data_IF_241426420486
#
_entry.id   IF_241426420486
#
_cell.length_a   1.000
_cell.length_b   1.000
_cell.length_c   1.000
_cell.angle_alpha   90.00
_cell.angle_beta   90.00
_cell.angle_gamma   90.00
#
_symmetry.space_group_name_H-M   'P 1'
#
loop_
_entity.id
_entity.type
_entity.pdbx_description
1 polymer ?
#
# COMPACT_ATOMS: atom_id res chain seq x y z
N UNK A 1 1.65 -1.37 -19.61
CA UNK A 1 0.60 -0.68 -18.13
C UNK A 1 -0.55 0.12 -19.01
N UNK A 2 -2.08 0.00 -18.25
CA UNK A 2 -3.22 0.66 -18.59
C UNK A 2 -3.18 2.00 -17.25
N UNK A 3 -3.32 3.02 -18.01
CA UNK A 3 -3.50 4.24 -16.94
C UNK A 3 -4.86 4.64 -17.08
N UNK A 4 -5.43 4.76 -16.01
CA UNK A 4 -6.53 5.53 -15.24
C UNK A 4 -6.23 7.22 -14.76
N UNK A 5 -7.33 7.75 -14.63
CA UNK A 5 -7.59 8.78 -13.94
C UNK A 5 -8.10 8.67 -12.06
N UNK A 6 -7.87 9.14 -11.62
CA UNK A 6 -8.74 9.25 -10.34
C UNK A 6 -9.91 9.37 -10.23
N UNK A 7 -10.43 8.78 -9.21
CA UNK A 7 -12.32 9.09 -9.07
C UNK A 7 -12.27 9.01 -7.52
N UNK A 8 -12.22 10.71 -7.05
CA UNK A 8 -12.32 10.98 -5.48
C UNK A 8 -13.64 10.24 -4.42
N UNK A 9 -14.56 9.85 -5.82
CA UNK A 9 -15.91 9.14 -5.18
C UNK A 9 -15.70 8.06 -4.47
N UNK A 10 -14.90 7.01 -4.70
CA UNK A 10 -14.58 5.44 -4.22
C UNK A 10 -13.53 5.81 -3.36
N UNK A 11 -13.29 4.71 -2.71
CA UNK A 11 -11.84 3.91 -2.12
C UNK A 11 -10.96 3.96 -3.11
N UNK A 12 -9.80 3.82 -3.31
CA UNK A 12 -8.02 3.90 -3.33
C UNK A 12 -8.21 2.99 -4.07
N UNK A 13 -8.76 1.44 -3.26
CA UNK A 13 -8.49 0.41 -3.73
C UNK A 13 -9.35 0.03 -5.00
N UNK A 14 -11.02 0.62 -5.01
CA UNK A 14 -11.60 0.30 -5.79
C UNK A 14 -12.17 1.14 -7.19
N UNK A 15 -11.04 1.02 -7.26
CA UNK A 15 -10.99 2.23 -9.03
C UNK A 15 -11.86 0.75 -10.40
N UNK A 16 -12.76 1.33 -10.82
CA UNK A 16 -13.05 0.22 -11.67
C UNK A 16 -12.16 -0.25 -12.89
N UNK A 17 -11.25 0.57 -12.91
CA UNK A 17 -9.53 0.16 -13.96
C UNK A 17 -9.36 -1.15 -13.67
N UNK A 18 -8.69 -1.09 -12.10
CA UNK A 18 -7.83 -1.96 -11.34
C UNK A 18 -9.20 -3.43 -11.37
N UNK A 19 -9.92 -3.05 -10.65
CA UNK A 19 -10.79 -3.67 -10.40
C UNK A 19 -11.12 -4.95 -11.93
N UNK A 20 -11.35 -4.36 -13.07
CA UNK A 20 -11.55 -4.88 -13.56
C UNK A 20 -10.30 -6.12 -14.43
N UNK A 21 -8.99 -6.44 -14.19
CA UNK A 21 -8.02 -6.83 -13.62
C UNK A 21 -7.74 -7.88 -12.57
N UNK A 22 -8.62 -7.75 -11.96
CA UNK A 22 -8.40 -8.52 -10.59
C UNK A 22 -9.89 -9.67 -10.67
N UNK A 23 -9.30 -10.81 -10.31
CA UNK A 23 -10.71 -12.36 -9.94
C UNK A 23 -11.41 -11.82 -8.63
N UNK A 24 -12.66 -11.32 -8.94
CA UNK A 24 -13.16 -10.72 -7.64
C UNK A 24 -13.32 -12.45 -6.57
N UNK A 25 -13.59 -13.18 -8.00
CA UNK A 25 -14.38 -14.34 -7.26
C UNK A 25 -13.17 -15.40 -6.57
N UNK A 26 -12.00 -14.91 -6.91
CA UNK A 26 -10.67 -15.83 -5.79
C UNK A 26 -10.06 -14.80 -4.89
N UNK A 27 -10.58 -13.65 -4.52
CA UNK A 27 -9.98 -13.30 -3.73
C UNK A 27 -10.80 -13.63 -2.03
N UNK A 28 -9.62 -13.89 -1.48
CA UNK A 28 -10.48 -14.33 -0.17
C UNK A 28 -9.88 -14.11 1.18
N UNK A 29 -8.14 -13.71 0.94
CA UNK A 29 -7.63 -13.16 1.94
C UNK A 29 -6.90 -12.08 1.51
N UNK A 30 -6.99 -10.74 2.66
CA UNK A 30 -6.54 -9.51 2.31
C UNK A 30 -5.89 -8.83 3.43
N UNK A 31 -4.75 -8.64 3.20
CA UNK A 31 -3.86 -7.39 4.10
C UNK A 31 -3.43 -5.96 3.41
N UNK A 32 -4.67 -5.39 4.15
CA UNK A 32 -4.94 -3.97 4.26
C UNK A 32 -3.10 -3.03 4.62
N UNK A 33 -2.58 -2.57 4.75
CA UNK A 33 -1.46 -1.55 5.28
C UNK A 33 -1.37 -0.26 5.09
N UNK A 34 -1.88 -0.05 6.35
CA UNK A 34 -2.36 1.96 6.61
C UNK A 34 -3.91 1.59 6.44
N UNK A 35 -4.49 0.82 7.47
CA UNK A 35 -6.04 0.84 6.64
C UNK A 35 -6.87 2.18 7.65
N UNK A 36 -6.16 3.19 8.24
CA UNK A 36 -6.68 4.78 8.81
C UNK A 36 -7.55 4.28 9.41
N UNK A 37 -8.60 4.99 9.14
CA UNK A 37 -9.88 5.32 9.79
C UNK A 37 -10.71 4.00 9.68
N UNK A 38 -10.84 3.15 8.80
CA UNK A 38 -11.00 1.42 8.41
C UNK A 38 -12.19 1.86 7.20
N UNK A 39 -12.23 2.68 6.75
CA UNK A 39 -13.41 3.23 5.76
C UNK A 39 -13.30 2.33 4.28
N UNK A 40 -11.91 2.55 3.73
CA UNK A 40 -11.49 1.44 3.01
C UNK A 40 -11.78 0.22 3.03
N UNK A 41 -11.41 -0.37 4.24
CA UNK A 41 -11.53 -2.05 4.94
C UNK A 41 -12.72 -1.82 4.32
N UNK A 42 -13.84 -1.40 5.07
CA UNK A 42 -15.17 -1.46 5.28
C UNK A 42 -15.65 -2.09 3.40
N UNK A 43 -15.12 -1.08 2.99
CA UNK A 43 -15.66 -0.99 1.09
C UNK A 43 -14.79 -2.53 0.76
N UNK A 44 -13.48 -2.29 0.76
CA UNK A 44 -12.99 -3.72 0.53
C UNK A 44 -13.70 -5.25 0.96
N UNK A 45 -14.23 -4.94 2.33
CA UNK A 45 -15.17 -6.47 2.58
C UNK A 45 -16.24 -6.61 2.19
N UNK A 46 -17.56 -5.56 1.97
CA UNK A 46 -18.86 -5.62 0.96
C UNK A 46 -18.14 -6.07 -0.45
N UNK A 47 -16.93 -5.34 -0.77
CA UNK A 47 -16.79 -5.69 -2.61
C UNK A 47 -16.18 -7.41 -2.51
N UNK A 48 -15.47 -7.39 -1.51
CA UNK A 48 -14.13 -8.94 -1.98
C UNK A 48 -15.30 -9.74 -1.12
N UNK A 49 -16.03 -10.38 -0.04
CA UNK A 49 -16.35 -10.83 0.82
C UNK A 49 -15.07 -11.69 1.52
N UNK A 50 -14.26 -11.35 2.11
CA UNK A 50 -12.68 -11.50 2.23
C UNK A 50 -12.52 -11.57 3.59
N UNK A 51 -12.11 -12.42 4.31
CA UNK A 51 -11.27 -12.10 5.58
C UNK A 51 -10.05 -10.96 5.00
N UNK A 52 -9.89 -9.93 6.10
CA UNK A 52 -9.45 -8.68 6.26
C UNK A 52 -8.83 -8.55 7.25
N UNK A 53 -6.70 -8.72 7.27
CA UNK A 53 -5.95 -8.43 8.09
C UNK A 53 -5.45 -6.75 7.75
N UNK A 54 -6.09 -5.83 8.88
CA UNK A 54 -6.43 -4.76 8.42
C UNK A 54 -4.80 -4.12 9.56
N UNK A 55 -4.06 -3.13 9.39
CA UNK A 55 -2.55 -2.76 9.98
C UNK A 55 -3.01 -1.29 9.73
N UNK A 56 -2.75 -0.95 11.14
CA UNK A 56 -2.60 0.64 11.55
C UNK A 56 -1.98 0.79 12.53
N UNK A 57 -1.16 1.99 12.41
CA UNK A 57 -0.25 2.47 13.75
C UNK A 57 -0.78 3.66 14.68
N UNK A 58 -1.26 4.41 13.74
CA UNK A 58 -1.57 6.16 14.22
C UNK A 58 -2.38 5.93 15.24
N UNK A 59 -2.15 6.38 16.77
CA UNK A 59 -2.60 5.87 17.81
C UNK A 59 -3.83 6.84 17.97
N UNK A 60 -4.08 7.64 17.84
CA UNK A 60 -5.27 8.73 17.38
C UNK A 60 -6.35 8.02 16.59
N UNK A 61 -5.80 7.77 15.86
CA UNK A 61 -6.77 6.74 14.08
C UNK A 61 -7.15 5.28 15.04
N UNK A 62 -6.28 4.43 15.59
CA UNK A 62 -6.95 3.45 15.74
C UNK A 62 -8.07 3.15 16.57
N UNK A 63 -8.44 4.03 17.78
CA UNK A 63 -10.02 4.14 18.29
C UNK A 63 -10.93 4.22 17.22
N UNK A 64 -10.87 4.49 15.86
CA UNK A 64 -12.05 5.03 15.05
C UNK A 64 -11.91 3.51 13.85
N UNK A 65 -11.01 3.00 13.50
CA UNK A 65 -10.98 1.57 12.88
C UNK A 65 -11.67 0.57 13.96
N UNK A 66 -11.04 0.37 15.32
CA UNK A 66 -11.75 -0.28 16.38
C UNK A 66 -13.11 -0.45 16.16
N UNK A 67 -13.23 0.83 16.73
CA UNK A 67 -15.33 1.16 16.43
C UNK A 67 -15.60 0.77 15.36
N UNK A 68 -15.60 0.78 14.23
CA UNK A 68 -15.53 0.56 13.16
C UNK A 68 -15.83 -0.83 12.41
N UNK A 69 -14.63 -1.67 13.17
CA UNK A 69 -14.90 -3.26 13.17
C UNK A 69 -15.52 -3.84 13.92
N UNK A 70 -15.82 -3.58 14.79
CA UNK A 70 -16.81 -4.20 15.90
C UNK A 70 -17.70 -5.45 15.42
N UNK A 71 -18.65 -4.78 14.56
CA UNK A 71 -19.51 -5.71 14.24
C UNK A 71 -19.24 -6.77 12.70
N UNK A 72 -17.81 -6.96 12.50
CA UNK A 72 -17.19 -7.41 11.68
C UNK A 72 -16.40 -8.44 11.89
N UNK A 73 -16.86 -9.20 12.22
CA UNK A 73 -15.84 -10.78 12.78
C UNK A 73 -14.28 -11.19 12.04
N UNK A 74 -14.71 -10.72 10.60
CA UNK A 74 -13.59 -11.02 9.82
C UNK A 74 -12.87 -10.14 9.29
N UNK A 75 -12.59 -8.92 9.89
CA UNK A 75 -11.53 -7.82 9.34
C UNK A 75 -11.27 -8.01 11.15
N UNK A 76 -9.86 -8.23 11.07
CA UNK A 76 -8.62 -8.07 12.24
C UNK A 76 -8.03 -6.44 12.17
N UNK A 77 -8.19 -6.33 13.22
CA UNK A 77 -7.01 -5.03 13.40
C UNK A 77 -5.84 -5.10 14.42
N UNK A 78 -4.65 -4.89 13.04
CA UNK A 78 -3.19 -5.09 14.47
C UNK A 78 -3.01 -3.95 14.06
N UNK A 79 -2.86 -3.42 15.39
CA UNK A 79 -2.20 -2.03 15.79
C UNK A 79 -0.72 -1.91 15.82
N UNK A 80 -0.14 -2.26 14.54
CA UNK A 80 1.18 -1.75 14.48
C UNK A 80 1.55 -1.32 13.10
N UNK A 81 2.62 -1.01 13.08
CA UNK A 81 3.01 -0.56 11.88
C UNK A 81 4.19 -1.98 10.98
N UNK A 82 3.59 -1.74 9.72
CA UNK A 82 4.45 -2.85 9.04
C UNK A 82 5.97 -2.70 8.39
N UNK A 83 6.68 -3.15 8.52
CA UNK A 83 7.95 -2.34 8.56
C UNK A 83 8.96 -4.07 8.34
N UNK A 84 10.37 -4.09 8.15
CA UNK A 84 11.14 -4.74 7.42
C UNK A 84 12.27 -5.56 8.91
N UNK A 85 11.28 -5.11 9.79
CA UNK A 85 12.10 -5.90 11.57
C UNK A 85 10.93 -5.59 12.38
N UNK A 86 11.00 -6.35 13.61
CA UNK A 86 10.19 -6.36 14.73
C UNK A 86 11.11 -5.57 15.64
N UNK A 87 10.39 -3.93 15.61
CA UNK A 87 10.53 -2.87 16.44
C UNK A 87 10.09 -1.94 16.78
N UNK A 88 10.63 -0.88 17.62
CA UNK A 88 9.89 0.46 17.69
C UNK A 88 10.51 1.35 16.52
N UNK A 89 9.54 2.01 15.91
CA UNK A 89 10.09 2.90 14.93
C UNK A 89 9.62 4.53 15.33
N UNK A 90 10.29 5.00 15.04
CA UNK A 90 9.27 6.82 14.73
C UNK A 90 8.67 6.63 13.66
N UNK A 91 7.65 7.47 14.37
CA UNK A 91 6.35 7.72 14.00
C UNK A 91 5.54 9.29 13.67
N UNK A 92 5.55 10.07 12.41
CA UNK A 92 5.31 11.26 12.42
C UNK A 92 3.99 11.54 12.05
N UNK A 93 2.88 11.75 13.24
CA UNK A 93 1.87 12.20 13.00
C UNK A 93 1.13 13.91 12.91
N UNK A 94 0.80 13.76 11.48
CA UNK A 94 0.71 15.07 11.02
C UNK A 94 -0.83 15.75 11.20
N UNK A 95 -0.41 16.59 12.32
CA UNK A 95 -1.29 17.65 12.83
C UNK A 95 -1.84 18.17 12.46
N UNK A 96 -1.19 19.06 11.26
CA UNK A 96 -2.33 19.99 9.88
C UNK A 96 -1.17 20.47 8.74
N UNK A 97 -1.91 19.98 7.58
CA UNK A 97 -1.47 20.69 6.61
C UNK A 97 -1.65 21.72 5.95
N UNK A 98 -0.80 22.77 5.77
CA UNK A 98 -0.99 23.84 5.22
C UNK A 98 -0.98 23.42 3.33
N UNK A 99 -2.01 23.57 2.59
CA UNK A 99 -2.26 23.64 1.50
C UNK A 99 -2.44 25.02 0.22
N UNK A 100 -1.88 25.58 -0.29
CA UNK A 100 -2.53 26.95 -0.75
C UNK A 100 -2.81 28.16 -0.09
N UNK A 101 -2.29 28.15 1.36
CA UNK A 101 -2.44 28.76 2.48
C UNK A 101 -3.79 28.68 2.93
N UNK A 102 -4.39 27.56 2.93
CA UNK A 102 -5.75 27.08 3.80
C UNK A 102 -5.06 25.93 4.63
N UNK A 103 -5.25 26.25 6.01
CA UNK A 103 -5.19 24.85 6.94
C UNK A 103 -6.22 23.64 6.46
N UNK A 104 -5.40 22.42 7.18
CA UNK A 104 -6.35 21.36 6.14
C UNK A 104 -6.22 20.02 7.70
N UNK A 105 -7.09 19.19 8.02
CA UNK A 105 -6.85 18.14 8.62
C UNK A 105 -6.32 16.98 7.64
N UNK A 106 -5.47 16.43 7.73
CA UNK A 106 -4.78 15.36 6.78
C UNK A 106 -3.65 14.41 7.68
N UNK A 107 -4.82 13.69 8.64
CA UNK A 107 -4.11 12.70 9.67
C UNK A 107 -3.50 11.42 8.38
N UNK A 108 -4.36 11.02 7.61
CA UNK A 108 -3.81 10.57 6.88
C UNK A 108 -2.78 10.35 5.85
N UNK A 109 -1.84 11.65 5.93
CA UNK A 109 -0.30 11.67 5.61
C UNK A 109 0.33 11.21 6.60
N UNK A 110 0.27 10.89 7.55
CA UNK A 110 1.46 10.48 8.97
C UNK A 110 1.79 9.21 8.55
N UNK A 111 3.57 9.28 8.52
CA UNK A 111 4.37 8.82 8.12
C UNK A 111 5.33 8.08 9.33
N UNK A 112 6.16 6.95 8.71
CA UNK A 112 7.34 6.19 9.90
C UNK A 112 8.32 7.49 8.98
N UNK A 113 8.24 8.10 8.34
CA UNK A 113 9.26 9.27 7.85
C UNK A 113 8.47 10.73 7.81
N UNK A 114 10.12 11.76 8.16
CA UNK A 114 9.35 12.96 8.59
C UNK A 114 9.32 13.35 6.98
N UNK A 115 8.69 14.03 6.75
CA UNK A 115 7.95 15.16 5.32
C UNK A 115 8.99 15.72 5.00
N UNK A 116 9.15 16.45 3.70
CA UNK A 116 9.94 17.11 3.07
C UNK A 116 9.50 18.63 2.92
N UNK A 117 10.77 19.52 3.27
CA UNK A 117 10.13 20.96 3.01
C UNK A 117 9.80 21.17 1.78
N UNK A 118 10.14 20.68 0.81
CA UNK A 118 10.05 20.90 -0.67
C UNK A 118 8.91 20.50 -1.65
N UNK A 119 8.04 19.82 -0.70
CA UNK A 119 7.06 19.23 -0.97
C UNK A 119 6.06 20.72 -1.19
N UNK A 120 4.97 20.44 -2.10
CA UNK A 120 3.84 21.53 -2.50
C UNK A 120 2.85 21.85 -1.05
N UNK A 121 2.73 20.91 -0.23
CA UNK A 121 1.76 21.09 1.20
C UNK A 121 2.82 21.32 1.87
N UNK A 122 2.60 21.43 3.17
CA UNK A 122 3.66 21.88 4.51
C UNK A 122 2.81 21.20 5.56
N UNK A 123 3.32 20.10 5.98
CA UNK A 123 2.97 19.25 7.29
C UNK A 123 3.77 19.58 8.30
N UNK A 124 2.93 19.90 9.12
CA UNK A 124 3.18 20.23 10.53
C UNK A 124 2.99 18.61 11.57
N UNK A 125 4.02 18.26 11.40
CA UNK A 125 4.25 16.90 12.34
C UNK A 125 4.63 17.48 13.74
N UNK A 126 4.25 16.22 14.94
CA UNK A 126 4.74 15.92 15.75
C UNK A 126 5.69 14.56 15.67
N UNK A 127 5.90 13.97 16.94
CA UNK A 127 7.14 12.82 16.90
C UNK A 127 6.43 11.79 18.06
N UNK A 128 6.18 10.29 17.57
CA UNK A 128 5.96 9.64 18.56
C UNK A 128 6.73 7.96 18.36
N UNK A 129 6.70 7.38 18.94
CA UNK A 129 7.12 5.74 18.66
C UNK A 129 5.73 5.34 18.95
N UNK A 130 5.71 3.90 17.68
CA UNK A 130 5.20 3.54 17.57
C UNK A 130 5.95 1.76 17.32
N UNK A 131 5.19 0.89 17.39
CA UNK A 131 5.40 -1.16 17.40
C UNK A 131 5.55 -1.14 15.78
N UNK A 132 6.69 -1.40 15.64
CA UNK A 132 6.31 -1.83 14.25
C UNK A 132 6.73 -3.58 13.74
N UNK A 133 6.32 -4.22 13.20
CA UNK A 133 6.59 -5.77 12.47
C UNK A 133 6.83 -6.19 11.37
N UNK A 134 7.05 -7.48 11.27
CA UNK A 134 7.18 -7.92 10.14
C UNK A 134 6.14 -9.18 9.72
N UNK A 135 5.56 -8.42 8.58
CA UNK A 135 4.42 -9.54 7.60
C UNK A 135 4.75 -10.98 7.84
N UNK A 136 6.05 -11.15 7.00
CA UNK A 136 6.48 -12.99 7.58
C UNK A 136 5.95 -13.90 8.83
N UNK A 137 6.73 -13.21 9.78
CA UNK A 137 6.35 -13.61 11.49
C UNK A 137 4.36 -13.68 12.01
N UNK A 138 3.96 -12.33 11.16
CA UNK A 138 3.01 -12.07 11.43
C UNK A 138 1.65 -13.73 10.51
N UNK A 139 1.97 -13.73 9.02
CA UNK A 139 1.34 -14.92 8.56
C UNK A 139 1.84 -16.16 8.99
N UNK A 140 2.76 -16.66 9.69
CA UNK A 140 3.13 -17.60 9.85
C UNK A 140 2.55 -17.72 11.23
N UNK A 141 2.39 -16.68 12.02
CA UNK A 141 1.71 -16.90 13.21
C UNK A 141 0.14 -17.30 13.47
N UNK A 142 -0.60 -16.78 12.11
CA UNK A 142 -1.92 -16.56 11.73
C UNK A 142 -1.97 -17.58 10.72
N UNK A 143 -1.21 -18.24 10.42
CA UNK A 143 -1.40 -19.65 9.36
C UNK A 143 -1.80 -19.06 7.73
N UNK A 144 -1.41 -17.82 7.42
CA UNK A 144 -2.11 -17.25 6.41
C UNK A 144 -1.01 -17.41 5.34
N UNK A 145 -1.02 -18.83 4.84
CA UNK A 145 -0.11 -19.33 3.70
C UNK A 145 -0.33 -18.75 1.97
N UNK A 146 -1.52 -18.11 2.09
CA UNK A 146 -1.75 -17.35 0.80
C UNK A 146 -2.65 -16.03 1.08
N UNK A 147 -2.51 -15.28 0.20
CA UNK A 147 -2.25 -13.94 0.23
C UNK A 147 -2.86 -13.35 -1.07
N UNK A 148 -4.81 -13.07 -1.11
CA UNK A 148 -5.02 -13.08 -2.24
C UNK A 148 -4.90 -11.57 -2.80
N UNK A 149 -4.74 -10.67 -2.17
CA UNK A 149 -4.50 -8.79 -2.32
C UNK A 149 -3.98 -8.58 -1.16
N UNK A 150 -3.13 -7.52 -1.50
CA UNK A 150 -2.64 -7.01 -0.61
C UNK A 150 -2.95 -5.58 -1.09
N UNK A 151 -3.38 -4.20 -0.29
CA UNK A 151 -4.44 -2.90 -0.50
C UNK A 151 -2.60 -2.35 0.28
N UNK A 152 -2.05 -1.16 -0.46
CA UNK A 152 -0.97 -0.76 0.97
C UNK A 152 -0.95 0.92 0.28
N UNK A 153 -1.59 1.35 1.63
CA UNK A 153 -1.20 3.32 1.43
C UNK A 153 -0.41 3.24 2.98
N UNK A 154 1.01 3.11 3.01
CA UNK A 154 1.94 3.01 4.22
C UNK A 154 2.63 5.00 3.97
N UNK A 155 2.20 5.67 3.06
CA UNK A 155 3.08 6.98 3.36
C UNK A 155 4.79 6.62 3.22
N UNK A 156 4.96 6.07 2.08
CA UNK A 156 6.35 6.40 2.20
C UNK A 156 7.27 4.65 2.34
N UNK A 157 6.94 4.06 3.44
CA UNK A 157 7.16 2.95 3.77
C UNK A 157 7.00 1.49 3.06
N UNK A 158 5.99 1.38 1.70
CA UNK A 158 6.07 0.27 0.70
C UNK A 158 6.94 -0.77 1.19
N UNK A 159 8.33 0.04 0.77
CA UNK A 159 9.39 -1.32 0.49
C UNK A 159 9.90 -2.03 1.59
N UNK A 160 9.83 -0.94 2.76
CA UNK A 160 10.12 -1.80 4.53
C UNK A 160 8.76 -2.81 4.09
N UNK A 161 7.62 -2.35 4.05
CA UNK A 161 6.67 -3.56 4.34
C UNK A 161 7.12 -4.45 3.54
N UNK A 162 7.17 -4.28 2.07
CA UNK A 162 7.38 -5.61 1.41
C UNK A 162 8.71 -6.62 1.57
N UNK A 163 9.60 -6.18 2.02
CA UNK A 163 10.89 -6.80 2.91
C UNK A 163 10.51 -7.32 3.93
N UNK A 164 10.10 -6.69 5.06
CA UNK A 164 9.27 -7.74 6.13
C UNK A 164 8.05 -9.05 5.68
N UNK A 165 7.64 -9.14 4.44
CA UNK A 165 6.93 -9.92 4.05
C UNK A 165 8.18 -11.02 3.34
N UNK A 166 9.09 -10.65 2.87
CA UNK A 166 9.91 -11.49 2.36
C UNK A 166 9.69 -12.31 1.54
N UNK A 167 9.71 -13.78 1.62
CA UNK A 167 9.91 -14.75 0.79
C UNK A 167 8.19 -14.76 0.77
N UNK A 168 7.38 -14.24 1.80
CA UNK A 168 5.81 -14.77 1.61
C UNK A 168 5.44 -13.95 0.33
N UNK A 169 6.05 -12.89 -0.47
CA UNK A 169 5.39 -12.29 -1.68
C UNK A 169 5.22 -13.58 -2.66
N UNK A 170 5.60 -14.81 -2.76
CA UNK A 170 5.24 -16.08 -3.35
C UNK A 170 4.07 -16.32 -3.16
N UNK A 171 3.44 -15.92 -2.07
CA UNK A 171 2.00 -16.51 -1.83
C UNK A 171 1.20 -15.57 -2.32
N UNK A 172 1.35 -14.14 -2.73
CA UNK A 172 0.60 -13.19 -3.27
C UNK A 172 0.51 -13.44 -4.62
N UNK A 173 -1.33 -12.91 -4.55
CA UNK A 173 -1.30 -12.45 -6.19
C UNK A 173 -1.79 -11.48 -6.79
N UNK A 174 -2.54 -10.57 -5.53
CA UNK A 174 -2.25 -9.17 -6.09
C UNK A 174 -1.54 -7.74 -5.48
N UNK A 175 -1.40 -6.92 -5.86
CA UNK A 175 -1.13 -5.37 -5.27
C UNK A 175 -1.62 -4.75 -5.62
N UNK A 176 -2.26 -4.30 -4.91
CA UNK A 176 -2.34 -2.32 -5.13
C UNK A 176 -2.08 -1.54 -3.93
N UNK A 177 -1.13 -0.42 -4.57
CA UNK A 177 -0.40 0.14 -3.83
C UNK A 177 -0.32 1.77 -4.03
N UNK A 178 -0.12 2.54 -3.16
CA UNK A 178 -0.08 3.85 -3.01
C UNK A 178 1.50 4.06 -2.93
N UNK A 179 2.12 4.65 -4.63
CA UNK A 179 3.51 4.85 -4.40
C UNK A 179 4.33 6.02 -5.15
N UNK A 180 5.09 6.82 -4.07
CA UNK A 180 5.12 8.08 -4.62
C UNK A 180 6.06 8.28 -5.78
N UNK A 181 5.90 9.06 -6.81
CA UNK A 181 7.17 8.90 -8.38
C UNK A 181 8.37 10.39 -7.78
N UNK A 182 7.66 11.22 -7.02
CA UNK A 182 8.63 12.24 -6.12
C UNK A 182 8.81 12.02 -5.07
N UNK A 183 10.07 12.49 -4.26
CA UNK A 183 10.10 12.43 -2.58
C UNK A 183 9.27 13.39 -2.10
N UNK A 184 8.43 12.52 -1.07
CA UNK A 184 7.46 13.09 0.00
C UNK A 184 8.32 13.39 1.11
N UNK A 185 8.97 12.20 1.91
CA UNK A 185 9.42 12.17 3.03
C UNK A 185 10.76 11.73 2.63
N UNK A 186 11.62 11.84 3.64
CA UNK A 186 13.00 11.60 3.88
C UNK A 186 13.06 10.19 4.16
N UNK A 187 14.33 9.74 2.99
CA UNK A 187 14.68 8.35 2.99
C UNK A 187 13.37 7.89 2.57
N UNK A 188 12.33 8.03 1.89
CA UNK A 188 12.00 6.83 1.36
C UNK A 188 12.08 6.62 0.02
N UNK A 189 11.23 5.20 -0.17
CA UNK A 189 11.77 4.07 -1.37
C UNK A 189 10.82 5.13 -2.55
N UNK A 190 10.80 4.80 -3.86
CA UNK A 190 10.05 5.52 -4.98
C UNK A 190 9.79 4.14 -5.58
N UNK A 191 8.69 5.06 -6.10
CA UNK A 191 7.96 3.96 -7.48
C UNK A 191 9.18 2.67 -8.02
N UNK A 192 10.18 3.29 -8.69
CA UNK A 192 10.76 2.28 -9.28
C UNK A 192 11.75 1.94 -8.80
N UNK A 193 12.41 1.89 -7.29
CA UNK A 193 12.54 0.48 -6.40
C UNK A 193 11.60 -0.40 -5.58
N UNK A 194 10.45 0.04 -5.69
CA UNK A 194 9.21 -0.74 -5.18
C UNK A 194 9.02 -1.79 -6.64
N UNK A 195 8.73 -1.19 -7.56
CA UNK A 195 8.98 -2.02 -8.91
C UNK A 195 9.94 -3.22 -9.15
N UNK A 196 11.04 -2.35 -8.79
CA UNK A 196 12.38 -3.50 -9.14
C UNK A 196 12.03 -4.58 -8.09
N UNK A 197 11.76 -3.75 -6.79
CA UNK A 197 11.66 -5.24 -5.87
C UNK A 197 10.86 -5.98 -6.08
N UNK A 198 9.70 -5.80 -6.55
CA UNK A 198 8.40 -6.63 -7.01
C UNK A 198 8.29 -7.37 -7.81
N UNK A 199 9.28 -6.71 -8.96
CA UNK A 199 10.20 -7.70 -10.76
C UNK A 199 10.74 -8.81 -9.95
N UNK A 200 11.96 -8.61 -9.13
CA UNK A 200 12.42 -9.49 -8.69
C UNK A 200 11.84 -11.06 -7.91
N UNK A 201 10.26 -10.43 -7.78
CA UNK A 201 9.68 -11.63 -6.34
C UNK A 201 8.70 -11.83 -7.87
N UNK A 202 8.88 -11.84 -9.25
CA UNK A 202 8.21 -11.92 -10.41
C UNK A 202 6.65 -11.36 -10.65
N UNK A 203 6.03 -10.21 -10.18
CA UNK A 203 5.40 -9.21 -10.10
C UNK A 203 5.41 -8.12 -11.09
N UNK A 204 4.34 -8.16 -12.04
CA UNK A 204 4.35 -7.10 -13.04
C UNK A 204 3.24 -5.38 -12.79
N UNK A 205 3.93 -4.99 -13.06
CA UNK A 205 2.66 -3.60 -13.03
C UNK A 205 1.82 -3.46 -13.89
N UNK A 206 0.79 -3.69 -13.79
CA UNK A 206 -0.15 -3.88 -14.82
C UNK A 206 -1.80 -2.53 -15.28
N UNK A 207 -1.75 -2.19 -14.47
CA UNK A 207 -2.66 -0.25 -14.27
C UNK A 207 -2.08 0.46 -13.18
N UNK A 208 -1.96 1.53 -12.89
CA UNK A 208 -2.12 2.82 -12.87
C UNK A 208 -2.94 3.67 -12.84
N UNK A 209 -3.43 4.15 -11.90
CA UNK A 209 -4.51 5.45 -11.26
C UNK A 209 -3.54 6.68 -10.89
N UNK A 210 -3.28 7.02 -11.92
CA UNK A 210 -3.37 9.09 -11.61
C UNK A 210 -3.51 9.55 -10.21
N UNK A 211 -2.60 9.68 -9.53
CA UNK A 211 -3.24 10.76 -8.97
C UNK A 211 -3.33 12.46 -8.53
N UNK A 212 -1.44 12.54 -8.99
CA UNK A 212 -1.08 13.59 -9.09
C UNK A 212 0.60 13.45 -9.98
N UNK A 213 1.09 14.32 -10.46
CA UNK A 213 2.64 13.72 -10.48
C UNK A 213 3.23 13.61 -9.41
N UNK A 214 2.69 13.16 -7.79
CA UNK A 214 3.61 12.84 -6.96
C UNK A 214 3.62 11.38 -6.90
N UNK A 215 2.22 11.45 -6.60
CA UNK A 215 2.25 9.62 -6.14
C UNK A 215 0.99 9.43 -7.02
N UNK A 216 0.95 7.89 -7.27
CA UNK A 216 -0.17 6.76 -8.17
C UNK A 216 -0.63 5.89 -7.24
N UNK A 217 -1.92 5.10 -7.19
CA UNK A 217 -2.17 3.48 -7.32
C UNK A 217 -1.86 2.53 -8.14
N UNK A 218 -0.87 2.18 -8.05
CA UNK A 218 -0.60 0.92 -8.85
C UNK A 218 -1.04 -0.16 -8.75
N UNK A 219 -1.20 -1.36 -9.89
CA UNK A 219 -1.82 -2.56 -9.71
C UNK A 219 -0.54 -3.27 -10.18
N UNK A 220 0.13 -4.60 -9.45
CA UNK A 220 0.72 -5.49 -9.90
C UNK A 220 -0.14 -6.65 -9.82
N UNK A 221 0.56 -7.39 -10.65
CA UNK A 221 0.23 -8.81 -10.36
C UNK A 221 0.97 -9.71 -10.20
N UNK A 222 0.98 -11.06 -9.47
CA UNK A 222 1.91 -11.84 -10.03
C UNK A 222 2.02 -12.92 -10.88
N UNK A 223 3.67 -13.18 -11.50
CA UNK A 223 3.64 -13.59 -13.43
C UNK A 223 3.13 -15.26 -12.25
N UNK A 224 2.46 -16.17 -13.20
CA UNK A 224 2.16 -17.10 -12.81
C UNK A 224 2.62 -18.61 -13.79
N UNK A 225 3.11 -17.86 -15.13
CA UNK A 225 3.70 -18.63 -15.85
C UNK A 225 2.62 -18.68 -16.52
N UNK A 226 0.87 -18.99 -16.17
CA UNK A 226 -0.20 -19.80 -17.07
C UNK A 226 -0.94 -18.72 -17.70
N UNK A 227 -0.55 -17.23 -18.32
CA UNK A 227 -1.47 -16.06 -19.02
C UNK A 227 -0.97 -16.02 -20.28
N UNK A 228 -2.03 -16.98 -21.02
CA UNK A 228 -1.44 -16.93 -22.31
C UNK A 228 -1.25 -14.97 -23.26
N UNK A 229 -1.41 -14.48 -21.94
CA UNK A 229 -1.35 -12.78 -22.63
C UNK A 229 0.03 -12.27 -22.30
N UNK A 230 1.10 -12.65 -21.83
CA UNK A 230 1.85 -12.26 -20.93
C UNK A 230 3.28 -12.34 -22.03
N UNK A 231 3.08 -13.11 -23.49
CA UNK A 231 4.22 -13.13 -24.48
C UNK A 231 4.49 -11.55 -25.10
N UNK A 232 3.38 -10.75 -24.63
CA UNK A 232 4.08 -9.28 -25.14
C UNK A 232 4.78 -8.65 -24.51
N UNK A 233 5.13 -9.00 -22.99
CA UNK A 233 5.71 -8.37 -22.10
C UNK A 233 7.60 -8.51 -22.23
N UNK A 234 7.57 -9.84 -22.43
CA UNK A 234 9.43 -9.92 -22.79
C UNK A 234 10.32 -8.96 -23.90
N UNK A 235 8.87 -8.21 -24.55
CA UNK A 235 10.13 -6.75 -25.77
C UNK A 235 10.15 -5.85 -24.65
N UNK A 236 9.47 -5.41 -23.19
CA UNK A 236 9.54 -4.23 -22.66
C UNK A 236 10.45 -4.20 -21.57
N UNK A 237 11.00 -5.47 -21.32
CA UNK A 237 12.34 -6.01 -20.63
C UNK A 237 13.18 -5.00 -21.24
N UNK A 238 13.41 -5.58 -22.41
CA UNK A 238 15.03 -4.36 -22.98
C UNK A 238 15.05 -2.98 -22.57
N UNK A 239 14.07 -2.58 -22.69
CA UNK A 239 13.45 -1.23 -22.86
C UNK A 239 13.86 -0.27 -21.18
N UNK A 240 13.51 -0.72 -20.26
CA UNK A 240 13.66 -0.16 -19.07
C UNK A 240 15.33 -0.40 -18.39
N UNK A 241 16.08 -1.46 -19.33
CA UNK A 241 17.52 -1.73 -18.75
C UNK A 241 18.48 -0.45 -19.61
N UNK A 242 17.43 0.31 -20.38
CA UNK A 242 18.51 1.38 -21.29
C UNK A 242 18.07 2.57 -20.58
N UNK A 243 17.42 2.65 -19.64
CA UNK A 243 17.05 4.07 -18.77
C UNK A 243 17.65 3.94 -17.35
N UNK A 244 18.36 3.39 -16.82
CA UNK A 244 18.62 3.04 -15.58
C UNK A 244 20.29 2.90 -15.85
N UNK A 245 20.57 3.23 -16.92
CA UNK A 245 22.21 3.45 -17.87
C UNK A 245 22.63 4.38 -17.91
N UNK A 246 21.73 5.70 -17.80
CA UNK A 246 22.08 6.48 -18.17
C UNK A 246 22.14 7.95 -17.46
#
# INVERSE_FOLDING_TARGET
MRTFRYDWRRSNYLHRGLLALIDRTSVRTILELGAHDGSDTIELFKHFDADIHAFECHPDIIPLARERYHACPRIRLVEKAVWDADTRTPFYPVIRTTQNGQLLDNPGASSCFLARDDYHQRYEQSVTEVEAMRLDGYCATHGLTRIDLICMDVQGAALHALRGLGDGLRNVRYIIAELEKRPLYRGQALYPEVAAHLAAHGFCPVAEVIRDDWFSDFLFIKNTGQSPRMSLWKSLDVRLRTLVAR
#
